data_IF_224882216606
#
_entry.id   IF_224882216606
#
_cell.length_a   1.000
_cell.length_b   1.000
_cell.length_c   1.000
_cell.angle_alpha   90.00
_cell.angle_beta   90.00
_cell.angle_gamma   90.00
#
_symmetry.space_group_name_H-M   'P 1'
#
loop_
_entity.id
_entity.type
_entity.pdbx_description
1 polymer ?
#
# COMPACT_ATOMS: atom_id res chain seq x y z
N UNK A 1 18.63 -6.27 -6.46
CA UNK A 1 17.59 -5.67 -7.04
C UNK A 1 17.01 -4.25 -6.66
N UNK A 2 17.06 -3.43 -7.70
CA UNK A 2 16.83 -1.79 -6.61
C UNK A 2 15.74 -1.12 -7.35
N UNK A 3 15.45 -0.20 -6.31
CA UNK A 3 13.98 0.28 -7.18
C UNK A 3 14.17 1.89 -5.92
N UNK A 4 13.60 2.90 -7.36
CA UNK A 4 13.28 4.10 -6.34
C UNK A 4 11.96 3.90 -5.25
N UNK A 5 11.88 4.04 -3.92
CA UNK A 5 11.11 4.23 -3.10
C UNK A 5 10.28 5.56 -2.95
N UNK A 6 9.55 5.68 -2.57
CA UNK A 6 8.25 6.77 -2.35
C UNK A 6 7.77 6.43 -1.27
N UNK A 7 8.83 6.88 -0.02
CA UNK A 7 8.00 6.83 1.24
C UNK A 7 6.59 7.39 2.18
N UNK A 8 6.22 8.24 1.61
CA UNK A 8 5.31 9.01 1.60
C UNK A 8 4.94 9.75 3.01
N UNK A 9 3.94 10.39 4.02
CA UNK A 9 4.53 11.34 4.68
C UNK A 9 3.86 10.36 5.95
N UNK A 10 2.54 9.52 5.98
CA UNK A 10 2.96 8.67 6.86
C UNK A 10 3.85 8.07 7.59
N UNK A 11 4.65 6.76 7.06
CA UNK A 11 5.34 6.37 7.35
C UNK A 11 6.67 7.03 7.54
N UNK A 12 7.00 8.03 7.20
CA UNK A 12 7.60 9.56 7.66
C UNK A 12 7.68 9.80 8.79
N UNK A 13 6.20 9.56 9.31
CA UNK A 13 5.65 10.59 10.32
C UNK A 13 5.27 9.94 11.76
N UNK A 14 4.12 9.31 11.07
CA UNK A 14 3.19 8.63 12.83
C UNK A 14 3.82 7.16 12.87
N UNK A 15 3.65 6.69 11.48
CA UNK A 15 4.09 5.16 11.12
C UNK A 15 5.64 4.94 10.83
N UNK A 16 6.48 5.03 11.80
CA UNK A 16 8.12 5.14 11.17
C UNK A 16 8.37 3.60 10.85
N UNK A 17 7.81 2.95 12.30
CA UNK A 17 8.67 1.71 11.94
C UNK A 17 7.76 0.40 11.27
N UNK A 18 6.66 0.98 10.81
CA UNK A 18 6.43 0.40 9.83
C UNK A 18 6.80 0.49 8.19
N UNK A 19 7.61 1.71 7.96
CA UNK A 19 8.53 1.89 7.43
C UNK A 19 10.35 1.21 7.81
N UNK A 20 10.35 1.32 8.65
CA UNK A 20 11.96 0.42 9.37
C UNK A 20 11.54 -1.16 9.07
N UNK A 21 10.24 -2.15 9.11
CA UNK A 21 10.03 -3.45 9.08
C UNK A 21 10.24 -3.56 7.46
N UNK A 22 9.62 -2.81 6.79
CA UNK A 22 9.79 -2.98 5.23
C UNK A 22 10.87 -2.87 4.75
N UNK A 23 11.86 -1.63 4.87
CA UNK A 23 12.96 -1.64 4.61
C UNK A 23 14.27 -2.83 5.10
N UNK A 24 13.99 -3.28 6.27
CA UNK A 24 14.70 -4.29 6.76
C UNK A 24 14.97 -5.97 6.33
N UNK A 25 13.02 -5.59 5.81
CA UNK A 25 12.65 -7.00 5.08
C UNK A 25 13.28 -7.22 3.90
N UNK A 26 13.34 -6.04 2.91
CA UNK A 26 13.43 -5.82 1.45
C UNK A 26 15.43 -6.01 1.72
N UNK A 27 15.84 -5.45 2.39
CA UNK A 27 17.65 -5.69 2.97
C UNK A 27 17.66 -7.14 2.55
N UNK A 28 16.86 -7.77 3.77
CA UNK A 28 17.21 -9.46 4.10
C UNK A 28 17.09 -10.31 2.92
N UNK A 29 15.53 -9.62 2.12
CA UNK A 29 15.21 -10.14 0.68
C UNK A 29 16.52 -10.08 -0.71
N UNK A 30 17.33 -9.08 -0.71
CA UNK A 30 18.05 -8.91 -1.06
C UNK A 30 17.62 -7.53 -2.09
N UNK A 31 16.44 -6.93 -1.83
CA UNK A 31 16.31 -5.91 -2.42
C UNK A 31 17.17 -4.21 -1.90
N UNK A 32 17.18 -3.56 -2.79
CA UNK A 32 17.41 -1.77 -2.07
C UNK A 32 16.46 -1.23 -2.34
N UNK A 33 16.40 -0.29 -1.83
CA UNK A 33 15.10 0.62 -1.88
C UNK A 33 16.08 1.99 -1.24
N UNK A 34 15.92 2.90 -3.20
CA UNK A 34 16.74 3.93 -2.70
C UNK A 34 15.79 5.19 -2.39
N UNK A 35 15.73 6.00 -1.71
CA UNK A 35 14.14 6.70 -0.83
C UNK A 35 14.41 7.62 -2.42
N UNK A 36 13.41 8.46 -2.67
CA UNK A 36 13.33 9.71 -3.72
C UNK A 36 13.50 10.97 -2.86
N UNK A 37 14.35 11.24 -2.98
CA UNK A 37 14.86 12.70 -2.30
C UNK A 37 14.12 13.82 -1.87
N UNK A 38 13.48 14.19 -2.98
CA UNK A 38 12.53 15.14 -3.24
C UNK A 38 11.20 14.84 -2.88
N UNK A 39 10.39 13.68 -2.61
CA UNK A 39 8.87 13.09 -2.40
C UNK A 39 8.53 14.62 -1.67
N UNK A 40 6.93 14.59 -2.37
CA UNK A 40 6.32 15.35 -1.63
C UNK A 40 5.05 14.27 -1.32
N UNK A 41 4.16 14.85 -0.19
CA UNK A 41 2.90 14.00 -0.27
C UNK A 41 1.85 13.85 -1.11
N UNK A 42 1.69 12.46 -1.56
CA UNK A 42 0.68 12.28 -2.51
C UNK A 42 -0.57 13.04 -2.62
N UNK A 43 -0.99 13.21 -1.26
CA UNK A 43 -2.82 14.18 -1.37
C UNK A 43 -3.49 13.28 -1.30
N UNK A 44 -3.45 11.97 -1.00
CA UNK A 44 -4.33 11.18 -0.96
C UNK A 44 -5.44 11.32 0.35
N UNK A 45 -5.36 12.29 1.33
CA UNK A 45 -6.35 12.35 1.92
C UNK A 45 -7.02 13.98 1.92
N UNK A 46 -6.78 14.62 0.57
CA UNK A 46 -6.70 15.80 0.37
C UNK A 46 -8.02 15.47 -1.27
N UNK A 47 -8.94 15.05 -1.32
CA UNK A 47 -9.59 14.82 -2.18
C UNK A 47 -9.94 16.14 -2.64
N UNK A 48 -10.45 17.03 -2.00
CA UNK A 48 -11.36 18.24 -2.30
C UNK A 48 -10.24 19.48 -2.70
N UNK A 49 -9.32 19.19 -3.15
CA UNK A 49 -8.10 20.08 -4.00
C UNK A 49 -8.93 20.98 -4.58
N UNK A 50 -9.23 21.59 -5.07
CA UNK A 50 -9.70 22.29 -6.61
C UNK A 50 -9.34 22.77 -7.68
N UNK A 51 -7.70 22.75 -7.17
CA UNK A 51 -6.54 22.65 -8.58
C UNK A 51 -6.74 21.20 -9.29
N UNK A 52 -6.95 20.45 -9.80
CA UNK A 52 -6.75 19.30 -10.46
C UNK A 52 -5.39 18.88 -11.37
N UNK A 53 -4.69 20.00 -11.27
CA UNK A 53 -3.05 20.36 -11.90
C UNK A 53 -2.39 20.07 -10.54
N UNK A 54 -2.51 21.15 -9.53
CA UNK A 54 -1.02 20.97 -8.83
C UNK A 54 -1.56 19.61 -8.00
N UNK A 55 -2.73 19.01 -7.75
CA UNK A 55 -3.07 18.37 -6.86
C UNK A 55 -1.96 16.76 -7.22
N UNK A 56 -1.70 16.97 -8.92
CA UNK A 56 -0.64 15.66 -9.12
C UNK A 56 0.62 16.03 -9.63
N UNK A 57 1.16 17.36 -9.24
CA UNK A 57 2.50 17.65 -9.63
C UNK A 57 3.43 16.93 -8.55
N UNK A 58 3.18 16.82 -7.36
CA UNK A 58 3.90 15.66 -6.17
C UNK A 58 4.36 14.64 -6.93
N UNK A 59 3.17 13.73 -7.23
CA UNK A 59 3.50 12.36 -8.17
C UNK A 59 4.47 12.24 -8.92
N UNK A 60 3.82 13.66 -10.47
CA UNK A 60 4.72 13.58 -11.12
C UNK A 60 6.44 14.03 -11.25
N UNK A 61 6.88 14.76 -10.30
CA UNK A 61 8.21 14.57 -9.62
C UNK A 61 8.66 13.65 -9.14
N UNK A 62 7.88 12.58 -8.58
CA UNK A 62 8.58 11.44 -8.25
C UNK A 62 8.61 10.05 -8.85
N UNK A 63 7.60 10.05 -10.64
CA UNK A 63 7.92 9.39 -10.78
C UNK A 63 8.87 9.77 -12.22
N UNK A 64 9.22 10.85 -12.64
CA UNK A 64 10.17 11.49 -13.08
C UNK A 64 11.50 10.91 -12.49
N UNK A 65 12.05 11.13 -11.14
CA UNK A 65 12.99 11.31 -10.81
C UNK A 65 13.39 9.34 -10.70
N UNK A 66 12.30 8.43 -10.26
CA UNK A 66 12.48 7.18 -11.02
C UNK A 66 12.61 6.53 -12.30
N UNK A 67 11.92 7.65 -12.90
CA UNK A 67 12.27 7.36 -14.76
C UNK A 67 13.95 7.68 -15.02
N UNK A 68 14.12 9.03 -14.19
CA UNK A 68 15.49 9.37 -14.69
C UNK A 68 16.69 8.52 -14.21
N UNK A 69 16.44 7.95 -12.89
CA UNK A 69 17.17 6.80 -12.23
C UNK A 69 17.15 5.32 -12.77
N UNK A 70 16.02 5.42 -14.04
CA UNK A 70 16.02 4.10 -14.98
C UNK A 70 15.35 2.76 -13.94
N UNK A 71 14.84 3.26 -12.95
CA UNK A 71 14.30 2.57 -11.96
C UNK A 71 12.60 2.22 -11.58
N UNK A 72 12.22 1.54 -11.41
CA UNK A 72 10.56 1.18 -11.11
C UNK A 72 10.41 2.03 -9.67
N UNK A 73 9.24 2.80 -9.63
CA UNK A 73 8.94 3.29 -8.49
C UNK A 73 8.20 2.72 -7.31
N UNK A 74 8.78 1.83 -6.49
CA UNK A 74 8.24 1.29 -5.44
C UNK A 74 7.23 1.91 -4.36
N UNK A 75 6.14 1.18 -3.65
CA UNK A 75 5.25 2.05 -2.56
C UNK A 75 4.88 1.21 -1.76
N UNK A 76 4.99 1.87 -0.76
CA UNK A 76 4.60 0.60 0.71
C UNK A 76 3.38 0.77 1.17
N UNK A 77 2.77 2.17 0.86
CA UNK A 77 1.43 2.57 1.17
C UNK A 77 0.16 2.42 0.27
N UNK A 78 -0.67 1.97 0.80
CA UNK A 78 -1.74 1.42 -0.59
C UNK A 78 -2.32 2.61 -1.06
N UNK A 79 -2.31 4.06 -0.48
CA UNK A 79 -2.83 4.75 -0.57
C UNK A 79 -2.23 6.20 -1.52
N UNK A 80 -0.56 5.84 -1.08
CA UNK A 80 0.07 6.96 -1.73
C UNK A 80 0.16 6.20 -3.52
N UNK A 81 0.31 4.59 -3.11
CA UNK A 81 0.29 4.15 -4.85
C UNK A 81 -0.94 4.44 -5.43
N UNK A 82 -2.54 4.14 -4.65
CA UNK A 82 -3.32 4.80 -5.45
C UNK A 82 -3.24 5.71 -6.86
N UNK A 83 -2.50 6.93 -5.41
CA UNK A 83 -2.55 8.43 -6.37
C UNK A 83 -1.75 8.03 -6.88
N UNK A 84 -0.46 7.96 -6.98
CA UNK A 84 0.91 7.92 -8.08
C UNK A 84 0.49 7.00 -9.24
N UNK A 85 -0.04 5.76 -8.70
CA UNK A 85 -0.27 4.87 -10.08
C UNK A 85 -1.51 5.60 -11.20
N UNK A 86 -2.84 6.34 -10.53
CA UNK A 86 -3.36 7.37 -11.15
C UNK A 86 -3.44 8.11 -11.62
N UNK A 87 -2.00 9.08 -11.36
CA UNK A 87 -1.58 9.83 -12.17
C UNK A 87 -0.43 9.76 -12.67
N UNK A 88 0.15 8.61 -13.21
CA UNK A 88 1.22 8.21 -14.16
C UNK A 88 0.02 7.74 -15.37
N UNK A 89 -1.19 6.83 -14.93
CA UNK A 89 -2.02 6.93 -16.08
C UNK A 89 -2.82 8.08 -16.59
N UNK A 90 -3.07 8.92 -15.44
CA UNK A 90 -3.49 10.17 -16.38
C UNK A 90 -2.43 10.98 -17.36
N UNK A 91 -1.28 10.94 -16.85
CA UNK A 91 -0.04 11.51 -17.62
C UNK A 91 0.23 10.28 -18.90
N UNK A 92 -0.38 9.83 -18.89
CA UNK A 92 -0.50 8.40 -20.39
C UNK A 92 -1.57 8.53 -21.53
N UNK A 93 -2.36 8.86 -20.56
CA UNK A 93 -3.47 8.79 -21.41
C UNK A 93 -4.45 10.01 -21.42
N UNK A 94 -4.09 11.36 -20.53
CA UNK A 94 -4.53 12.41 -20.83
C UNK A 94 -3.55 13.74 -21.18
N UNK A 95 -3.33 13.94 -22.65
CA UNK A 95 -3.03 14.82 -22.90
C UNK A 95 -2.99 16.58 -22.54
N UNK A 96 -3.94 16.83 -22.22
CA UNK A 96 -4.64 17.86 -21.10
C UNK A 96 -3.52 18.16 -19.53
N UNK A 97 -3.97 16.80 -19.21
CA UNK A 97 -3.08 16.76 -17.70
C UNK A 97 -1.62 17.02 -18.47
N UNK A 98 -1.27 16.01 -18.96
CA UNK A 98 0.28 16.39 -19.03
C UNK A 98 1.08 17.17 -19.80
N UNK A 99 0.29 17.79 -20.47
CA UNK A 99 1.51 19.43 -21.22
C UNK A 99 0.92 20.11 -20.22
N UNK A 100 -0.14 19.76 -19.58
CA UNK A 100 -0.13 21.06 -18.36
C UNK A 100 1.18 20.97 -17.21
N UNK A 101 1.04 19.60 -16.56
CA UNK A 101 1.71 19.27 -15.93
C UNK A 101 3.17 19.43 -15.94
N UNK A 102 3.82 18.98 -17.35
CA UNK A 102 4.83 19.43 -17.58
C UNK A 102 5.30 20.42 -17.77
N UNK A 103 5.11 21.59 -18.33
CA UNK A 103 4.75 22.47 -18.55
C UNK A 103 4.97 23.61 -17.26
N UNK A 104 3.69 23.19 -16.27
CA UNK A 104 4.62 23.54 -14.64
C UNK A 104 5.63 23.51 -14.21
N UNK A 105 5.58 21.92 -14.14
CA UNK A 105 7.22 21.38 -13.85
C UNK A 105 8.18 21.70 -14.58
N UNK A 106 8.52 22.35 -15.52
CA UNK A 106 9.78 22.60 -16.44
C UNK A 106 10.64 21.56 -16.97
N UNK A 107 9.85 20.63 -16.76
CA UNK A 107 11.02 19.17 -17.70
C UNK A 107 11.88 19.52 -18.46
N UNK A 108 12.84 19.12 -17.93
CA UNK A 108 14.03 19.01 -19.75
C UNK A 108 13.60 17.96 -20.54
N UNK A 109 12.88 17.03 -19.85
CA UNK A 109 12.24 16.07 -20.14
C UNK A 109 10.90 15.53 -20.00
N UNK A 110 9.72 16.22 -20.99
CA UNK A 110 8.48 15.78 -20.69
C UNK A 110 8.41 14.36 -20.26
N UNK A 111 7.43 13.64 -19.29
CA UNK A 111 7.13 12.80 -18.49
C UNK A 111 6.08 12.40 -19.64
N UNK A 112 5.55 11.16 -19.56
CA UNK A 112 4.67 10.95 -21.00
C UNK A 112 4.04 9.32 -20.17
N UNK A 113 4.39 9.23 -18.46
CA UNK A 113 3.67 8.29 -18.29
C UNK A 113 4.49 6.98 -17.97
N UNK A 114 5.64 6.76 -18.45
CA UNK A 114 6.65 5.79 -18.87
C UNK A 114 7.15 5.09 -17.84
N UNK A 115 7.08 5.62 -16.54
CA UNK A 115 7.69 5.02 -15.40
C UNK A 115 6.51 3.55 -14.70
N UNK A 116 7.54 2.42 -14.41
CA UNK A 116 6.65 0.76 -13.90
C UNK A 116 6.02 1.76 -12.08
N UNK A 117 4.59 1.73 -11.90
CA UNK A 117 4.53 2.03 -10.37
C UNK A 117 3.84 0.71 -9.88
N UNK A 118 4.83 0.34 -8.91
CA UNK A 118 4.31 -1.60 -8.16
C UNK A 118 4.34 -1.00 -6.31
N UNK A 119 3.48 -1.65 -5.97
CA UNK A 119 3.29 -2.01 -4.57
C UNK A 119 4.04 -3.18 -4.23
N UNK A 120 4.72 -2.69 -2.79
CA UNK A 120 5.54 -3.53 -2.22
C UNK A 120 5.41 -5.19 -2.29
N UNK A 121 3.84 -5.67 -1.66
CA UNK A 121 3.19 -7.06 -1.97
C UNK A 121 3.18 -7.25 -3.33
N UNK A 122 3.05 -6.47 -4.56
CA UNK A 122 3.49 -6.70 -5.97
C UNK A 122 4.92 -7.12 -6.22
N UNK A 123 5.84 -6.11 -5.27
CA UNK A 123 7.30 -6.67 -5.67
C UNK A 123 7.78 -8.02 -5.07
N UNK A 124 7.00 -8.03 -3.54
CA UNK A 124 6.97 -9.46 -3.31
C UNK A 124 6.65 -10.78 -3.88
N UNK A 125 5.46 -10.99 -4.62
CA UNK A 125 4.91 -11.52 -5.31
C UNK A 125 5.69 -11.88 -6.93
N UNK A 126 5.85 -10.57 -7.91
CA UNK A 126 6.26 -10.50 -8.86
C UNK A 126 8.20 -10.59 -9.13
N UNK A 127 8.73 -9.83 -8.28
CA UNK A 127 10.19 -9.44 -8.32
C UNK A 127 11.15 -10.87 -7.24
N UNK A 128 10.77 -10.52 -5.90
CA UNK A 128 11.24 -11.81 -5.71
C UNK A 128 10.53 -13.33 -5.60
N UNK A 129 9.61 -13.29 -5.43
CA UNK A 129 8.66 -14.83 -5.90
C UNK A 129 8.34 -15.24 -4.39
N UNK A 130 7.14 -15.46 -4.21
CA UNK A 130 6.61 -16.00 -2.54
C UNK A 130 7.37 -17.18 -2.25
N UNK A 131 7.86 -17.66 -3.37
CA UNK A 131 8.65 -19.57 -3.24
C UNK A 131 9.58 -19.11 -2.57
N UNK A 132 10.29 -17.86 -2.92
CA UNK A 132 11.76 -17.60 -2.32
C UNK A 132 11.60 -17.00 -1.00
N UNK A 133 10.54 -15.83 -0.99
CA UNK A 133 10.36 -15.48 0.40
C UNK A 133 10.35 -16.88 1.32
N UNK A 134 9.62 -17.91 1.17
CA UNK A 134 9.11 -18.55 1.74
C UNK A 134 10.43 -19.33 1.88
N UNK A 135 11.34 -19.76 1.26
CA UNK A 135 12.80 -20.42 1.78
C UNK A 135 13.39 -19.52 2.81
N UNK A 136 13.19 -18.00 2.85
CA UNK A 136 14.03 -17.18 3.66
C UNK A 136 13.28 -17.09 5.04
N UNK A 137 12.40 -17.56 5.33
CA UNK A 137 11.80 -17.18 6.69
C UNK A 137 11.85 -18.21 7.64
N UNK A 138 12.76 -17.68 8.41
CA UNK A 138 13.72 -18.12 9.69
C UNK A 138 12.42 -18.28 11.10
N UNK A 139 11.39 -17.07 10.94
CA UNK A 139 10.31 -17.57 12.09
C UNK A 139 8.87 -17.69 11.66
N UNK A 140 8.88 -19.14 10.81
CA UNK A 140 7.22 -19.12 10.61
C UNK A 140 6.47 -18.91 11.34
N UNK A 141 5.14 -18.16 10.83
CA UNK A 141 4.16 -17.95 11.96
C UNK A 141 3.20 -18.64 11.99
N UNK A 142 3.43 -20.30 12.32
CA UNK A 142 2.79 -21.45 12.76
C UNK A 142 1.68 -21.43 13.37
N UNK A 143 0.51 -21.60 13.10
CA UNK A 143 -0.84 -21.98 13.76
C UNK A 143 -1.32 -20.17 13.90
N UNK A 144 -1.07 -19.05 13.87
CA UNK A 144 -1.48 -18.02 13.44
C UNK A 144 -2.93 -17.90 12.40
N UNK A 145 -3.73 -18.02 12.64
CA UNK A 145 -5.11 -17.32 11.79
C UNK A 145 -5.25 -15.91 11.64
N UNK A 146 -4.79 -15.71 10.24
CA UNK A 146 -4.79 -14.18 9.75
C UNK A 146 -5.61 -14.10 8.48
N UNK A 147 -6.56 -12.76 8.79
CA UNK A 147 -7.11 -12.59 7.84
C UNK A 147 -6.41 -11.35 7.29
N UNK A 148 -7.11 -11.11 5.80
CA UNK A 148 -6.18 -10.38 4.66
C UNK A 148 -7.29 -9.26 4.62
N UNK A 149 -6.54 -8.03 5.01
CA UNK A 149 -7.22 -6.53 4.63
C UNK A 149 -6.99 -5.56 3.68
N UNK A 150 -7.40 -5.57 2.14
CA UNK A 150 -7.33 -4.97 1.17
C UNK A 150 -7.86 -3.55 1.51
N UNK A 151 -8.89 -3.28 1.88
CA UNK A 151 -9.73 -2.35 1.72
C UNK A 151 -10.37 -2.09 -0.09
N UNK A 152 -10.02 -0.44 -0.24
CA UNK A 152 -10.68 -0.06 -1.40
C UNK A 152 -9.42 0.37 -2.50
N UNK A 153 -8.67 0.61 -1.84
CA UNK A 153 -7.42 1.43 -2.84
C UNK A 153 -6.65 0.76 -3.13
N UNK A 154 -6.47 -0.12 -3.04
CA UNK A 154 -4.86 -1.09 -4.39
C UNK A 154 -5.93 -2.08 -5.15
N UNK A 155 -7.92 -2.17 -5.24
CA UNK A 155 -8.18 -2.52 -6.00
C UNK A 155 -8.91 -1.74 -6.88
N UNK A 156 -8.78 -0.64 -6.65
CA UNK A 156 -10.07 0.38 -7.54
C UNK A 156 -9.87 1.30 -7.77
N UNK A 157 -9.45 1.91 -8.81
CA UNK A 157 -10.14 1.61 -10.10
C UNK A 157 -9.44 0.19 -10.84
N UNK A 158 -10.03 -0.96 -10.77
CA UNK A 158 -9.44 -2.06 -11.14
C UNK A 158 -8.47 -1.74 -12.47
N UNK A 159 -8.88 -1.22 -13.39
CA UNK A 159 -8.46 -1.35 -14.76
C UNK A 159 -7.07 -0.52 -14.77
N UNK A 160 -6.69 0.75 -14.03
CA UNK A 160 -5.69 1.33 -13.39
C UNK A 160 -4.99 0.71 -12.45
N UNK A 161 -5.50 0.15 -11.40
CA UNK A 161 -4.68 -0.27 -10.22
C UNK A 161 -4.06 -1.73 -10.80
N UNK A 162 -4.67 -2.43 -11.57
CA UNK A 162 -4.29 -3.77 -12.28
C UNK A 162 -3.34 -4.87 -10.72
N UNK A 163 -3.98 -4.59 -10.01
CA UNK A 163 -3.10 -5.23 -8.47
C UNK A 163 -3.29 -6.76 -8.49
N UNK A 164 -4.29 -7.00 -8.37
CA UNK A 164 -5.27 -8.11 -8.09
C UNK A 164 -7.04 -8.01 -8.60
N UNK A 165 -7.27 -9.61 -8.79
CA UNK A 165 -9.28 -9.63 -8.64
C UNK A 165 -9.76 -8.59 -7.42
N UNK A 166 -10.51 -7.44 -8.26
CA UNK A 166 -11.10 -6.80 -6.90
C UNK A 166 -12.31 -7.28 -6.75
N UNK A 167 -12.63 -8.07 -6.69
CA UNK A 167 -13.89 -9.10 -6.57
C UNK A 167 -13.44 -9.92 -5.38
N UNK A 168 -12.28 -10.77 -5.56
CA UNK A 168 -11.95 -12.23 -5.07
C UNK A 168 -10.21 -12.06 -4.93
N UNK A 169 -9.60 -11.07 -4.65
CA UNK A 169 -8.07 -11.23 -4.35
C UNK A 169 -7.80 -11.95 -3.63
N UNK A 170 -6.23 -11.89 -4.42
CA UNK A 170 -5.75 -13.06 -2.75
C UNK A 170 -3.51 -12.69 -2.52
N UNK A 171 -3.52 -12.07 -2.92
CA UNK A 171 -2.07 -11.63 -2.83
C UNK A 171 -1.48 -11.36 -1.25
N UNK A 172 -2.68 -10.76 -0.56
CA UNK A 172 -2.18 -10.73 0.79
C UNK A 172 -2.29 -12.56 1.50
N UNK A 173 -3.37 -13.59 1.20
CA UNK A 173 -3.74 -14.94 1.51
C UNK A 173 -2.44 -15.16 0.83
N UNK A 174 -2.10 -15.41 -0.07
CA UNK A 174 -0.51 -15.75 -0.44
C UNK A 174 0.65 -15.23 0.21
N UNK A 175 0.79 -13.96 0.19
CA UNK A 175 1.82 -13.71 1.37
C UNK A 175 1.31 -14.24 2.55
N UNK A 176 0.72 -14.39 3.14
CA UNK A 176 0.31 -14.81 4.56
C UNK A 176 0.57 -16.49 4.51
N UNK A 177 0.09 -16.83 3.68
CA UNK A 177 0.59 -18.33 3.29
C UNK A 177 2.21 -18.89 3.47
N UNK A 178 2.89 -17.95 2.56
CA UNK A 178 4.38 -17.55 2.35
C UNK A 178 5.24 -17.35 3.57
N UNK A 179 4.62 -16.43 4.67
CA UNK A 179 5.22 -16.35 6.31
C UNK A 179 4.96 -17.42 7.03
N UNK A 180 4.40 -18.45 6.50
CA UNK A 180 3.56 -19.69 7.42
C UNK A 180 2.92 -19.85 8.25
N UNK A 181 1.76 -18.77 8.13
CA UNK A 181 0.80 -18.69 8.65
C UNK A 181 -0.57 -19.14 7.80
N UNK A 182 -2.04 -19.47 8.41
CA UNK A 182 -2.55 -19.31 7.51
C UNK A 182 -3.95 -18.40 7.38
N UNK A 183 -4.33 -18.21 5.82
CA UNK A 183 -5.06 -17.03 6.23
C UNK A 183 -6.42 -17.51 6.13
N UNK A 184 -7.28 -16.44 6.43
CA UNK A 184 -8.62 -16.56 6.89
C UNK A 184 -9.52 -15.67 5.92
N UNK A 185 -10.00 -16.55 4.71
CA UNK A 185 -11.24 -15.35 3.97
C UNK A 185 -12.53 -15.25 4.63
N UNK A 186 -12.88 -13.99 4.28
CA UNK A 186 -14.00 -13.54 4.87
C UNK A 186 -14.00 -12.59 3.81
N UNK A 187 -16.22 -12.08 3.75
CA UNK A 187 -16.63 -11.33 2.92
C UNK A 187 -16.25 -9.62 3.02
N UNK A 188 -15.81 -9.37 3.71
CA UNK A 188 -15.68 -8.18 3.84
C UNK A 188 -14.03 -7.31 3.71
N UNK A 189 -13.56 -8.51 3.25
CA UNK A 189 -11.74 -7.66 3.70
C UNK A 189 -11.78 -7.27 1.99
N UNK A 190 -11.96 -6.88 1.03
CA UNK A 190 -12.40 -5.60 0.25
C UNK A 190 -13.35 -4.71 0.16
N UNK A 191 -13.90 -4.31 1.21
CA UNK A 191 -14.83 -3.54 1.61
C UNK A 191 -13.86 -2.14 2.33
N UNK A 192 -14.53 -0.67 1.74
CA UNK A 192 -14.23 0.34 2.39
C UNK A 192 -13.46 0.89 4.21
N UNK A 193 -12.72 0.45 4.38
CA UNK A 193 -13.10 1.12 5.96
C UNK A 193 -13.67 2.02 6.49
N UNK A 194 -13.52 3.16 5.52
CA UNK A 194 -14.54 4.79 5.66
C UNK A 194 -13.59 5.43 6.36
N UNK A 195 -12.81 4.98 6.13
CA UNK A 195 -11.49 6.33 6.70
C UNK A 195 -11.36 7.66 6.13
N UNK A 196 -12.02 8.18 5.72
CA UNK A 196 -12.03 9.34 4.78
C UNK A 196 -13.41 10.27 5.13
N UNK A 197 -14.18 9.12 5.73
CA UNK A 197 -15.47 9.96 6.00
C UNK A 197 -15.36 9.91 7.63
N UNK A 198 -14.55 9.38 8.51
CA UNK A 198 -14.25 9.28 10.02
C UNK A 198 -14.32 10.65 10.48
N UNK A 199 -13.50 11.68 9.91
CA UNK A 199 -13.65 13.09 10.56
C UNK A 199 -14.81 13.66 10.65
N UNK A 200 -15.47 13.52 9.22
CA UNK A 200 -16.69 14.11 9.40
C UNK A 200 -18.17 13.71 9.72
N UNK A 201 -18.15 11.70 9.92
CA UNK A 201 -19.15 11.08 9.72
C UNK A 201 -18.42 9.63 11.25
N UNK A 202 -18.12 10.25 12.02
CA UNK A 202 -17.24 9.01 12.73
C UNK A 202 -17.98 8.30 13.05
N UNK A 203 -19.47 7.66 13.16
CA UNK A 203 -20.12 6.96 13.66
C UNK A 203 -20.29 6.05 12.51
N UNK A 204 -20.33 6.25 11.29
CA UNK A 204 -20.94 5.65 10.24
C UNK A 204 -19.29 4.99 9.84
N UNK A 205 -17.85 5.67 10.16
CA UNK A 205 -16.99 4.81 10.24
C UNK A 205 -17.06 3.67 11.23
N UNK A 206 -17.15 3.81 12.31
CA UNK A 206 -17.06 3.11 13.66
C UNK A 206 -18.54 1.79 13.14
N UNK A 207 -19.30 1.90 12.48
CA UNK A 207 -20.28 0.93 11.84
C UNK A 207 -19.98 0.11 11.04
N UNK A 208 -18.49 0.69 10.00
CA UNK A 208 -17.80 -0.24 8.59
C UNK A 208 -16.67 -1.09 9.82
N UNK A 209 -16.24 -0.20 10.44
CA UNK A 209 -14.93 -0.64 11.02
C UNK A 209 -15.34 -1.81 12.09
N UNK A 210 -16.74 -1.94 12.67
CA UNK A 210 -16.73 -3.18 13.84
C UNK A 210 -17.70 -4.55 12.79
N UNK A 211 -18.03 -3.95 11.43
CA UNK A 211 -18.94 -4.71 10.59
C UNK A 211 -17.50 -5.54 10.19
N UNK A 212 -16.69 -4.49 9.81
CA UNK A 212 -15.58 -5.81 8.92
C UNK A 212 -14.90 -6.79 9.97
N UNK A 213 -14.42 -5.97 11.03
CA UNK A 213 -13.72 -6.71 12.21
C UNK A 213 -14.21 -7.74 12.62
N UNK A 214 -15.52 -7.99 12.93
CA UNK A 214 -16.98 -9.09 13.68
C UNK A 214 -16.84 -9.78 12.43
N UNK A 215 -16.74 -9.77 10.89
CA UNK A 215 -16.69 -10.52 9.90
C UNK A 215 -15.94 -11.03 9.77
N UNK A 216 -14.43 -10.92 10.09
CA UNK A 216 -13.56 -11.54 10.14
C UNK A 216 -12.69 -12.33 11.45
N UNK A 217 -13.63 -11.80 12.22
CA UNK A 217 -13.57 -12.93 13.77
C UNK A 217 -14.67 -13.94 13.73
N UNK A 218 -15.43 -13.97 13.05
CA UNK A 218 -16.89 -15.11 12.26
C UNK A 218 -16.47 -16.08 11.82
N UNK A 219 -15.19 -15.33 11.17
CA UNK A 219 -15.16 -16.27 10.22
C UNK A 219 -13.59 -17.47 10.61
N UNK A 220 -13.37 -17.24 12.14
CA UNK A 220 -12.03 -17.79 13.26
C UNK A 220 -10.58 -16.91 12.50
N UNK A 221 -10.78 -15.81 12.25
CA UNK A 221 -8.93 -14.99 12.55
C UNK A 221 -8.93 -14.21 14.02
N UNK A 222 -7.25 -14.25 14.25
CA UNK A 222 -7.02 -14.36 15.40
C UNK A 222 -6.63 -12.73 15.37
N UNK A 223 -6.43 -12.01 13.92
CA UNK A 223 -5.98 -11.25 13.65
C UNK A 223 -6.15 -10.40 12.48
N UNK A 224 -6.33 -9.01 11.82
CA UNK A 224 -6.58 -8.63 10.70
C UNK A 224 -4.95 -8.25 9.88
N UNK A 225 -4.47 -8.34 8.91
CA UNK A 225 -3.50 -7.37 8.72
C UNK A 225 -3.88 -6.21 7.38
N UNK A 226 -3.30 -5.42 7.08
CA UNK A 226 -3.46 -4.47 6.10
C UNK A 226 -2.09 -4.12 5.25
N UNK A 227 -2.31 -3.58 3.94
CA UNK A 227 -1.00 -2.88 3.39
C UNK A 227 -1.08 -0.94 3.33
N UNK A 228 -2.46 -0.75 4.11
CA UNK A 228 -2.47 0.84 3.81
C UNK A 228 -2.45 1.22 5.56
N UNK A 229 -1.72 2.16 6.05
CA UNK A 229 -1.48 2.76 7.54
C UNK A 229 -2.68 3.71 7.77
N UNK A 230 -3.47 4.05 6.51
CA UNK A 230 -4.63 4.73 7.13
C UNK A 230 -6.11 3.74 7.39
N UNK A 231 -6.12 2.86 6.83
CA UNK A 231 -6.73 1.45 7.28
C UNK A 231 -6.69 0.92 8.10
N UNK A 232 -5.11 0.77 8.77
CA UNK A 232 -4.59 0.52 9.89
C UNK A 232 -5.21 0.96 11.08
N UNK A 233 -5.03 2.35 11.45
CA UNK A 233 -5.32 3.49 11.73
C UNK A 233 -6.74 3.52 12.23
N UNK A 234 -7.48 3.37 10.75
CA UNK A 234 -9.16 3.53 11.34
C UNK A 234 -9.75 2.07 12.01
N UNK A 235 -9.12 1.32 11.56
CA UNK A 235 -9.82 -0.09 11.91
C UNK A 235 -9.02 -0.26 13.33
N UNK A 236 -8.20 0.50 13.70
CA UNK A 236 -8.27 0.15 15.46
C UNK A 236 -8.23 1.32 16.29
N UNK A 237 -8.33 2.48 15.77
CA UNK A 237 -8.63 3.82 15.76
C UNK A 237 -10.27 4.06 16.46
N UNK A 238 -11.29 3.47 15.40
CA UNK A 238 -12.92 3.54 15.25
C UNK A 238 -13.48 2.46 15.86
N UNK A 239 -12.51 1.07 15.77
CA UNK A 239 -13.41 0.12 16.60
C UNK A 239 -13.92 0.15 17.81
N UNK A 240 -15.17 0.27 18.16
CA UNK A 240 -16.36 0.35 19.30
C UNK A 240 -16.20 -1.11 19.95
N UNK A 241 -15.73 -2.47 19.57
CA UNK A 241 -15.69 -3.81 20.10
C UNK A 241 -14.39 -4.24 20.13
N UNK A 242 -13.30 -3.58 20.28
CA UNK A 242 -12.09 -4.41 20.35
C UNK A 242 -11.73 -5.79 20.25
N UNK A 243 -12.06 -6.16 19.07
CA UNK A 243 -12.55 -7.85 18.63
C UNK A 243 -10.82 -8.58 18.21
N UNK A 244 -10.44 -7.90 17.21
CA UNK A 244 -8.97 -8.60 16.53
C UNK A 244 -8.08 -7.23 16.71
N UNK A 245 -7.00 -8.21 16.98
CA UNK A 245 -5.68 -6.69 16.76
C UNK A 245 -5.76 -6.76 14.83
N UNK A 246 -5.10 -5.36 14.81
CA UNK A 246 -4.70 -4.87 13.27
C UNK A 246 -3.71 -4.95 13.31
N UNK A 247 -2.38 -5.76 12.37
CA UNK A 247 -1.07 -5.24 11.98
C UNK A 247 -0.84 -4.71 10.12
N UNK A 248 0.36 -4.60 10.14
CA UNK A 248 0.95 -3.78 9.35
C UNK A 248 1.61 -4.69 8.54
N UNK A 249 1.67 -5.01 7.14
CA UNK A 249 2.03 -6.51 7.02
C UNK A 249 3.32 -6.81 7.21
N UNK A 250 4.31 -5.67 7.06
CA UNK A 250 5.82 -5.72 6.94
C UNK A 250 6.31 -6.06 8.30
N UNK A 251 5.35 -5.45 9.41
CA UNK A 251 5.60 -5.91 10.96
C UNK A 251 5.70 -7.37 10.89
N UNK A 252 4.74 -8.25 10.34
CA UNK A 252 4.76 -9.84 9.94
C UNK A 252 5.91 -10.26 9.30
N UNK A 253 5.98 -9.20 8.55
CA UNK A 253 7.09 -10.08 7.73
C UNK A 253 8.57 -10.10 8.10
N UNK A 254 8.64 -9.03 8.85
CA UNK A 254 9.96 -8.24 9.43
C UNK A 254 10.47 -9.73 10.57
N UNK A 255 8.68 -9.95 11.13
CA UNK A 255 8.99 -11.01 12.26
C UNK A 255 9.09 -12.36 11.68
N UNK A 256 8.66 -12.44 10.09
CA UNK A 256 8.96 -14.34 9.76
C UNK A 256 10.50 -14.15 9.37
N UNK A 257 11.08 -13.52 8.79
CA UNK A 257 12.28 -12.93 8.40
C UNK A 257 13.41 -12.93 9.27
N UNK A 258 13.35 -12.35 10.92
CA UNK A 258 13.81 -12.45 12.26
C UNK A 258 14.40 -11.58 11.89
N UNK A 259 14.01 -10.12 11.00
CA UNK A 259 14.76 -8.28 11.22
C UNK A 259 13.94 -7.61 11.97
N UNK A 260 12.59 -7.94 12.94
CA UNK A 260 12.02 -7.20 13.59
C UNK A 260 12.36 -6.46 14.06
N UNK A 261 13.73 -6.49 14.98
CA UNK A 261 14.48 -5.55 16.41
C UNK A 261 15.88 -4.65 15.55
#
# INVERSE_FOLDING_TARGET
MKFSYYPGCTLKTKAKELDAYGRRAAQALGVELEEIENWQCCGAVYPQAEDEIATKLSAVRALTDARDKGQELLTLCSACHHVIKRVNGDMRDNEYIRTRANNYLALEKPYQGETNVIHYLEMLRDRVGFDNLKAKVVNPLKGKKIAAYYGCLLLRPSKVMAFDDPENPSIIEDFISAIGATPVKYSMRNECCGGYIALEKKESAQRRVDAILTSAQDAGAEMVITACPLCMYNLDANATKHVLPVKYFTELLAEALGVKE
#
